data_IF_816271276978
#
_entry.id   IF_816271276978
#
_cell.length_a   1.000
_cell.length_b   1.000
_cell.length_c   1.000
_cell.angle_alpha   90.00
_cell.angle_beta   90.00
_cell.angle_gamma   90.00
#
_symmetry.space_group_name_H-M   'P 1'
#
loop_
_entity.id
_entity.type
_entity.pdbx_description
1 polymer ?
#
# COMPACT_ATOMS: atom_id res chain seq x y z
N UNK A 1 -2.21 -24.11 8.34
CA UNK A 1 -2.11 -23.51 6.88
C UNK A 1 -0.97 -22.08 6.47
N UNK A 2 -0.63 -22.07 5.94
CA UNK A 2 0.48 -21.03 6.00
C UNK A 2 0.52 -20.20 5.82
N UNK A 3 0.76 -19.18 6.83
CA UNK A 3 0.58 -17.67 7.15
C UNK A 3 1.49 -16.69 7.41
N UNK A 4 1.79 -15.76 6.96
CA UNK A 4 2.93 -15.02 6.78
C UNK A 4 2.53 -13.59 6.99
N UNK A 5 3.49 -12.64 8.17
CA UNK A 5 3.22 -11.76 8.92
C UNK A 5 4.32 -10.35 8.79
N UNK A 6 4.20 -10.12 7.14
CA UNK A 6 5.49 -9.12 6.99
C UNK A 6 5.44 -7.65 7.88
N UNK A 7 6.42 -7.58 8.72
CA UNK A 7 6.16 -6.82 10.41
C UNK A 7 7.00 -5.44 9.82
N UNK A 8 5.82 -4.31 9.02
CA UNK A 8 6.44 -3.28 8.66
C UNK A 8 6.69 -2.07 9.97
N UNK A 9 6.55 -2.16 10.77
CA UNK A 9 6.42 -1.70 12.38
C UNK A 9 6.22 -2.28 13.39
N UNK A 10 6.24 -2.07 14.75
CA UNK A 10 5.65 -2.00 15.94
C UNK A 10 5.83 -3.80 16.17
N UNK A 11 5.30 -4.34 17.47
CA UNK A 11 5.45 -5.34 18.34
C UNK A 11 4.59 -6.40 17.54
N UNK A 12 5.32 -7.49 16.87
CA UNK A 12 4.64 -8.51 16.67
C UNK A 12 3.84 -9.46 17.47
N UNK A 13 4.41 -9.36 18.53
CA UNK A 13 3.12 -10.68 19.43
C UNK A 13 1.99 -10.00 19.99
N UNK A 14 2.05 -8.10 20.10
CA UNK A 14 0.72 -7.68 20.54
C UNK A 14 0.18 -7.86 18.93
N UNK A 15 0.19 -7.90 17.70
CA UNK A 15 -0.51 -7.99 16.68
C UNK A 15 -0.79 -9.51 16.51
N UNK A 16 -0.09 -10.35 16.65
CA UNK A 16 -0.51 -11.93 16.40
C UNK A 16 -1.69 -11.77 17.50
N UNK A 17 -1.52 -11.61 18.58
CA UNK A 17 -2.13 -11.41 20.22
C UNK A 17 -3.89 -10.88 19.55
N UNK A 18 -3.69 -9.69 19.56
CA UNK A 18 -4.98 -8.62 18.86
C UNK A 18 -5.91 -9.19 17.66
N UNK A 19 -5.39 -10.02 16.55
CA UNK A 19 -5.76 -10.53 15.05
C UNK A 19 -5.94 -12.03 15.87
N UNK A 20 -5.80 -12.68 16.86
CA UNK A 20 -5.63 -14.15 16.68
C UNK A 20 -5.16 -15.13 15.98
N UNK A 21 -4.18 -14.34 15.47
CA UNK A 21 -3.81 -15.45 14.31
C UNK A 21 -2.84 -16.78 14.83
N UNK A 22 -2.70 -17.07 13.85
CA UNK A 22 -2.35 -18.77 14.44
C UNK A 22 -0.66 -19.03 15.06
N UNK A 23 -0.69 -19.75 15.82
CA UNK A 23 0.75 -19.95 16.53
C UNK A 23 2.10 -20.24 15.25
N UNK A 24 1.48 -20.91 14.24
CA UNK A 24 2.71 -21.15 13.15
C UNK A 24 2.84 -20.06 12.23
N UNK A 25 2.32 -18.62 12.51
CA UNK A 25 2.48 -17.88 11.63
C UNK A 25 3.64 -17.23 11.32
N UNK A 26 4.38 -17.11 10.27
CA UNK A 26 6.06 -17.15 9.84
C UNK A 26 5.71 -15.58 10.22
N UNK A 27 6.47 -14.50 11.29
CA UNK A 27 6.87 -13.41 11.11
C UNK A 27 8.27 -13.19 10.59
N UNK A 28 8.19 -11.94 9.30
CA UNK A 28 9.20 -11.50 9.14
C UNK A 28 9.25 -10.76 8.77
N UNK A 29 10.53 -9.92 8.90
CA UNK A 29 10.48 -8.35 9.24
C UNK A 29 10.75 -7.88 7.86
N UNK A 30 9.96 -6.69 7.47
CA UNK A 30 9.78 -5.69 6.30
C UNK A 30 10.17 -4.27 6.20
N UNK A 31 10.80 -3.58 6.19
CA UNK A 31 10.94 -2.13 5.86
C UNK A 31 10.28 -1.71 4.88
N UNK A 32 10.16 -0.45 4.90
CA UNK A 32 9.59 0.80 3.69
C UNK A 32 10.68 0.14 3.16
N UNK A 33 11.41 0.61 3.35
CA UNK A 33 12.41 0.85 2.46
C UNK A 33 12.98 0.07 1.52
N UNK A 34 12.44 -1.72 1.89
CA UNK A 34 12.59 -2.43 0.89
C UNK A 34 11.46 -1.99 0.13
N UNK A 35 9.96 -1.50 -0.11
CA UNK A 35 9.44 -0.94 -1.18
C UNK A 35 10.47 -0.53 -2.80
N UNK A 36 11.52 0.61 -2.13
CA UNK A 36 12.20 1.37 -3.38
C UNK A 36 12.46 -0.08 -4.10
N UNK A 37 12.64 -1.63 -3.84
CA UNK A 37 13.28 -2.59 -4.50
C UNK A 37 12.38 -3.31 -5.06
N UNK A 38 11.42 -2.91 -6.11
CA UNK A 38 10.46 -3.68 -6.53
C UNK A 38 10.60 -5.21 -7.11
N UNK A 39 12.08 -5.43 -7.87
CA UNK A 39 12.48 -6.89 -8.31
C UNK A 39 12.23 -7.44 -7.13
N UNK A 40 12.86 -7.07 -5.65
CA UNK A 40 13.34 -8.04 -4.86
C UNK A 40 11.90 -8.51 -4.11
N UNK A 41 10.68 -7.11 -3.57
CA UNK A 41 9.80 -7.68 -3.00
C UNK A 41 8.48 -8.26 -3.84
N UNK A 42 8.91 -8.27 -5.36
CA UNK A 42 7.98 -9.01 -5.90
C UNK A 42 8.36 -10.57 -5.91
N UNK A 43 9.61 -10.44 -5.88
CA UNK A 43 10.33 -12.09 -5.61
C UNK A 43 9.95 -12.77 -4.75
N UNK A 44 10.06 -12.03 -3.08
CA UNK A 44 9.74 -12.16 -1.97
C UNK A 44 8.19 -12.52 -2.01
N UNK A 45 7.10 -11.99 -2.30
CA UNK A 45 5.80 -12.30 -2.38
C UNK A 45 5.53 -13.82 -3.25
N UNK A 46 5.91 -13.87 -4.26
CA UNK A 46 5.95 -14.77 -5.39
C UNK A 46 5.99 -16.17 -4.68
N UNK A 47 7.12 -16.11 -3.89
CA UNK A 47 7.56 -16.99 -3.40
C UNK A 47 6.86 -17.41 -1.99
N UNK A 48 6.97 -16.27 -0.94
CA UNK A 48 5.43 -16.58 -0.02
C UNK A 48 4.13 -17.37 -0.49
N UNK A 49 3.69 -18.19 0.16
CA UNK A 49 2.64 -19.46 0.16
C UNK A 49 1.51 -19.03 1.17
N UNK A 50 0.55 -18.89 0.98
CA UNK A 50 -0.53 -18.65 2.04
C UNK A 50 -0.63 -17.68 2.11
N UNK A 51 -1.44 -17.30 3.41
CA UNK A 51 -2.03 -16.11 3.77
C UNK A 51 -1.14 -14.91 3.70
N UNK A 52 -1.37 -13.92 3.40
CA UNK A 52 -0.10 -12.86 3.52
C UNK A 52 -0.69 -11.44 5.05
N UNK A 53 -0.51 -11.53 5.86
CA UNK A 53 -0.94 -10.41 6.71
C UNK A 53 0.60 -9.21 6.75
N UNK A 54 0.48 -8.23 7.20
CA UNK A 54 1.04 -6.80 6.89
C UNK A 54 0.91 -6.47 8.90
N UNK A 55 1.83 -6.29 9.60
CA UNK A 55 2.03 -5.64 10.81
C UNK A 55 2.27 -4.10 10.97
N UNK A 56 1.81 -3.10 11.16
CA UNK A 56 2.02 -2.13 11.82
C UNK A 56 2.14 -1.67 12.73
N UNK A 57 2.38 -0.71 13.52
CA UNK A 57 2.35 0.01 14.75
C UNK A 57 0.75 0.86 14.80
N UNK A 58 0.09 1.38 13.76
CA UNK A 58 -0.68 1.80 13.68
C UNK A 58 -1.24 2.16 12.22
N UNK A 59 -2.33 1.60 11.90
CA UNK A 59 -2.79 1.31 10.34
C UNK A 59 -3.19 2.80 10.08
N UNK A 60 -3.56 3.83 10.32
CA UNK A 60 -3.70 4.91 9.60
C UNK A 60 -2.38 5.60 9.15
N UNK A 61 -1.24 5.84 9.96
CA UNK A 61 -0.27 6.17 9.60
C UNK A 61 0.94 5.59 8.23
N UNK A 62 0.08 4.28 7.78
CA UNK A 62 1.08 3.77 6.39
C UNK A 62 1.03 4.21 5.60
N UNK A 63 1.66 5.02 5.32
CA UNK A 63 1.68 5.67 4.02
C UNK A 63 1.94 4.82 2.90
N UNK A 64 2.35 3.90 2.84
CA UNK A 64 3.22 2.70 2.04
C UNK A 64 1.78 1.85 1.04
N UNK A 65 0.65 1.62 1.72
CA UNK A 65 -0.34 1.30 1.91
C UNK A 65 -0.59 0.68 0.32
N UNK A 66 -0.51 1.99 -0.65
CA UNK A 66 -1.04 2.00 -2.29
C UNK A 66 0.69 1.08 -3.25
N UNK A 67 1.31 1.08 -2.42
CA UNK A 67 2.26 0.42 -3.04
C UNK A 67 2.76 -1.11 -2.54
N UNK A 68 1.95 -1.21 -1.52
CA UNK A 68 1.79 -2.43 -1.01
C UNK A 68 0.61 -3.48 -1.88
N UNK A 69 -0.46 -2.95 -2.13
CA UNK A 69 -1.51 -3.64 -2.97
C UNK A 69 -0.90 -3.32 -3.73
N UNK A 70 0.08 -2.72 -4.69
CA UNK A 70 -0.21 -2.98 -6.01
C UNK A 70 1.34 -4.17 -5.96
N UNK A 71 2.44 -4.04 -5.27
CA UNK A 71 2.92 -5.10 -5.25
C UNK A 71 2.68 -6.62 -5.02
N UNK A 72 1.37 -6.57 -4.26
CA UNK A 72 0.35 -7.92 -3.93
C UNK A 72 -0.22 -8.07 -5.57
N UNK A 73 -0.80 -7.19 -6.10
CA UNK A 73 -1.65 -7.37 -7.56
C UNK A 73 -0.17 -7.61 -8.02
N UNK A 74 0.76 -7.22 -8.55
CA UNK A 74 2.30 -7.23 -9.43
C UNK A 74 2.57 -8.84 -9.19
N UNK A 75 2.33 -9.26 -7.81
CA UNK A 75 2.88 -10.82 -7.73
C UNK A 75 1.34 -11.70 -7.72
N UNK A 76 0.54 -11.52 -8.18
CA UNK A 76 -0.56 -12.41 -8.13
C UNK A 76 -1.72 -12.62 -7.10
N UNK A 77 -1.55 -12.07 -5.91
CA UNK A 77 -1.85 -12.32 -4.80
C UNK A 77 -3.08 -11.48 -4.86
N UNK A 78 -4.34 -12.66 -4.81
CA UNK A 78 -6.02 -11.99 -4.50
C UNK A 78 -6.60 -11.64 -3.03
N UNK A 79 -5.63 -11.96 -2.45
CA UNK A 79 -6.28 -11.82 -0.79
C UNK A 79 -5.04 -11.42 0.35
N UNK A 80 -5.16 -10.46 1.05
CA UNK A 80 -4.13 -10.23 1.91
C UNK A 80 -4.90 -8.82 3.08
N UNK A 81 -4.46 -8.75 3.81
CA UNK A 81 -4.78 -7.78 5.18
C UNK A 81 -3.21 -6.78 5.64
N UNK A 82 -3.81 -6.01 5.94
CA UNK A 82 -2.50 -4.60 6.84
C UNK A 82 -3.47 -4.83 8.31
N UNK A 83 -2.63 -5.14 9.44
CA UNK A 83 -3.08 -5.16 10.78
C UNK A 83 -2.62 -4.42 11.47
N UNK A 84 -3.12 -3.41 12.55
CA UNK A 84 -2.58 -3.00 13.56
C UNK A 84 -2.40 -3.51 14.83
N UNK A 85 -2.00 -2.40 15.92
CA UNK A 85 -1.77 -3.20 17.38
C UNK A 85 -2.94 -2.85 17.69
N UNK A 86 -3.80 -1.67 17.68
CA UNK A 86 -5.19 -1.82 17.98
C UNK A 86 -6.43 -2.62 17.62
N UNK A 87 -5.92 -3.83 17.00
CA UNK A 87 -7.59 -4.93 16.39
C UNK A 87 -7.64 -4.22 14.87
N UNK A 88 -7.39 -2.92 14.36
CA UNK A 88 -7.80 -2.79 13.17
C UNK A 88 -7.09 -2.96 11.98
N UNK A 89 -8.09 -3.31 11.16
CA UNK A 89 -8.31 -4.58 9.86
C UNK A 89 -8.21 -3.83 8.68
N UNK A 90 -7.21 -3.67 7.57
CA UNK A 90 -7.54 -3.55 6.20
C UNK A 90 -7.36 -4.56 5.17
N UNK A 91 -8.47 -5.36 4.73
CA UNK A 91 -8.60 -6.24 4.02
C UNK A 91 -8.12 -5.69 2.50
N UNK A 92 -7.15 -6.49 1.78
CA UNK A 92 -6.98 -6.02 0.54
C UNK A 92 -7.88 -7.10 -0.39
N UNK A 93 -8.44 -7.22 -1.48
CA UNK A 93 -9.02 -7.54 -2.71
C UNK A 93 -8.53 -7.08 -3.23
N UNK A 94 -8.04 -8.35 -4.53
CA UNK A 94 -7.78 -8.08 -6.02
C UNK A 94 -8.63 -7.13 -6.80
N UNK A 95 -9.82 -7.35 -6.34
CA UNK A 95 -11.00 -7.20 -7.51
C UNK A 95 -11.45 -5.48 -6.83
N UNK A 96 -11.39 -5.09 -5.73
CA UNK A 96 -10.92 -3.99 -5.30
C UNK A 96 -10.36 -2.91 -5.33
N UNK A 97 -9.15 -3.59 -5.76
CA UNK A 97 -7.69 -2.96 -6.09
C UNK A 97 -8.47 -2.28 -7.33
N UNK A 98 -8.26 -3.48 -8.21
CA UNK A 98 -8.49 -2.88 -9.83
C UNK A 98 -9.88 -2.23 -9.87
N UNK A 99 -10.88 -2.62 -9.30
CA UNK A 99 -12.31 -1.59 -9.48
C UNK A 99 -12.17 -0.11 -8.67
N UNK A 100 -11.43 -0.02 -7.81
CA UNK A 100 -12.06 1.10 -6.81
C UNK A 100 -10.58 1.72 -6.61
N UNK A 101 -9.40 0.98 -6.05
CA UNK A 101 -8.37 1.96 -5.21
C UNK A 101 -7.73 2.53 -7.31
N UNK A 102 -7.64 1.42 -7.99
CA UNK A 102 -6.53 2.14 -9.02
C UNK A 102 -7.77 3.13 -9.85
N UNK A 103 -9.01 3.14 -10.02
CA UNK A 103 -9.92 3.98 -10.84
C UNK A 103 -9.58 5.34 -9.72
N UNK A 104 -9.84 5.68 -8.36
CA UNK A 104 -9.62 6.63 -7.66
C UNK A 104 -8.23 7.28 -7.84
N UNK A 105 -7.29 6.50 -7.70
CA UNK A 105 -5.67 7.22 -8.40
C UNK A 105 -5.96 7.98 -9.62
N UNK A 106 -6.22 7.36 -10.70
CA UNK A 106 -6.27 7.73 -11.93
C UNK A 106 -7.55 9.27 -12.19
N UNK A 107 -8.43 9.23 -10.92
CA UNK A 107 -9.17 10.18 -10.84
C UNK A 107 -8.20 11.28 -10.18
N UNK A 108 -7.78 11.19 -9.33
CA UNK A 108 -6.62 12.00 -8.37
C UNK A 108 -5.56 12.85 -9.73
N UNK A 109 -5.21 11.87 -10.31
CA UNK A 109 -3.98 11.87 -11.58
C UNK A 109 -4.54 12.93 -12.11
N UNK A 110 -5.73 12.71 -12.80
CA UNK A 110 -6.52 13.45 -13.55
C UNK A 110 -6.67 15.50 -13.11
N UNK A 111 -7.47 14.90 -12.18
CA UNK A 111 -7.59 16.04 -10.98
C UNK A 111 -6.10 16.62 -10.94
N UNK A 112 -5.32 16.19 -10.58
CA UNK A 112 -4.31 17.04 -10.56
C UNK A 112 -3.75 18.03 -11.70
N UNK A 113 -3.72 16.61 -12.65
CA UNK A 113 -3.10 17.33 -14.15
C UNK A 113 -3.46 18.79 -14.85
N UNK A 114 -5.03 18.71 -14.24
CA UNK A 114 -6.07 19.80 -14.92
C UNK A 114 -5.49 21.01 -13.82
N UNK A 115 -5.20 20.66 -12.52
CA UNK A 115 -4.99 21.94 -11.97
C UNK A 115 -3.50 22.33 -12.72
N UNK A 116 -2.99 21.53 -12.43
CA UNK A 116 -1.47 22.04 -13.01
C UNK A 116 -1.40 23.00 -14.24
N UNK A 117 -2.51 21.98 -15.29
CA UNK A 117 -2.77 22.86 -16.67
C UNK A 117 -3.09 24.30 -16.22
N UNK A 118 -3.97 24.45 -16.04
CA UNK A 118 -5.08 25.35 -15.59
C UNK A 118 -4.20 26.44 -15.04
N UNK A 119 -3.21 26.14 -14.27
CA UNK A 119 -2.69 27.27 -12.91
C UNK A 119 -1.19 27.56 -14.13
N UNK A 120 -0.63 26.73 -15.00
CA UNK A 120 0.34 27.54 -15.97
C UNK A 120 -0.07 27.98 -17.48
N UNK A 121 -1.53 27.93 -17.65
CA UNK A 121 -2.38 28.57 -18.41
C UNK A 121 -2.92 30.05 -18.17
N UNK A 122 -2.90 30.41 -16.82
CA UNK A 122 -3.01 31.39 -15.71
C UNK A 122 -2.12 32.17 -15.75
N UNK A 123 -0.32 31.34 -15.35
CA UNK A 123 1.12 31.80 -15.37
C UNK A 123 1.27 32.38 -16.64
N UNK A 124 0.74 32.04 -17.79
CA UNK A 124 1.31 32.39 -18.80
C UNK A 124 0.49 33.58 -19.60
N UNK A 125 -0.52 33.44 -19.23
CA UNK A 125 -1.51 34.93 -19.57
C UNK A 125 -1.14 36.25 -18.77
N UNK A 126 -0.48 35.97 -17.89
CA UNK A 126 -0.01 37.29 -16.78
C UNK A 126 1.07 37.38 -16.91
N UNK A 127 1.92 37.23 -17.36
CA UNK A 127 3.24 37.18 -18.28
C UNK A 127 3.19 37.76 -19.47
N UNK A 128 2.29 37.47 -20.34
CA UNK A 128 2.04 38.20 -21.96
C UNK A 128 1.36 39.50 -21.42
N UNK A 129 0.67 39.73 -20.16
CA UNK A 129 -0.26 40.92 -20.16
C UNK A 129 0.79 42.06 -19.26
N UNK A 130 2.09 41.54 -18.70
CA UNK A 130 2.79 42.24 -18.13
C UNK A 130 4.49 42.52 -18.92
N UNK A 131 3.85 42.18 -20.29
CA UNK A 131 5.14 42.46 -21.13
C UNK A 131 4.67 43.44 -22.07
N UNK A 132 3.13 43.60 -22.20
CA UNK A 132 2.14 44.96 -22.83
C UNK A 132 2.26 45.76 -22.31
#
# INVERSE_FOLDING_TARGET
MHTTLFLLSGDAKTILTAHALPEDTIVQPFSERELTQPLMVRKRFLQTKGRIFFGTKVLHLQRYRLMLKLFLFLSGKSRAAILDESGKRENYSLLRFIFVDIWKLLVEIIASAFIVLKTYLELESLQRAKKV
#
